data_IF_127234173864
#
_entry.id   IF_127234173864
#
_cell.length_a   1.000
_cell.length_b   1.000
_cell.length_c   1.000
_cell.angle_alpha   90.00
_cell.angle_beta   90.00
_cell.angle_gamma   90.00
#
_symmetry.space_group_name_H-M   'P 1'
#
loop_
_entity.id
_entity.type
_entity.pdbx_description
1 polymer ?
#
# COMPACT_ATOMS: atom_id res chain seq x y z
N UNK A 1 -7.10 -13.70 -4.46
CA UNK A 1 -7.91 -12.85 -5.39
C UNK A 1 -6.60 -12.12 -6.32
N UNK A 2 -6.99 -12.33 -7.59
CA UNK A 2 -6.19 -11.32 -8.46
C UNK A 2 -7.09 -9.85 -9.05
N UNK A 3 -6.39 -8.82 -9.13
CA UNK A 3 -7.24 -7.73 -9.86
C UNK A 3 -6.45 -7.16 -10.96
N UNK A 4 -7.02 -5.87 -11.66
CA UNK A 4 -6.73 -5.73 -12.79
C UNK A 4 -5.27 -5.72 -13.20
N UNK A 5 -4.49 -4.86 -12.01
CA UNK A 5 -2.93 -4.56 -11.97
C UNK A 5 -2.13 -5.48 -11.51
N UNK A 6 -2.64 -6.71 -10.65
CA UNK A 6 -2.34 -7.68 -9.94
C UNK A 6 -2.40 -9.00 -10.23
N UNK A 7 -1.41 -10.38 -9.74
CA UNK A 7 -1.73 -11.56 -9.86
C UNK A 7 -2.20 -12.06 -8.75
N UNK A 8 -2.04 -11.86 -7.40
CA UNK A 8 -2.41 -11.95 -6.03
C UNK A 8 -1.91 -10.86 -4.80
N UNK A 9 -3.48 -10.88 -4.27
CA UNK A 9 -3.38 -10.22 -2.94
C UNK A 9 -2.30 -11.20 -1.70
N UNK A 10 -1.60 -10.39 -1.32
CA UNK A 10 -0.96 -10.66 -0.27
C UNK A 10 -0.90 -9.68 1.15
N UNK A 11 -2.32 -10.44 1.96
CA UNK A 11 -3.25 -9.53 2.84
C UNK A 11 -2.30 -9.68 4.14
N UNK A 12 -1.73 -9.23 4.85
CA UNK A 12 -0.47 -9.12 5.56
C UNK A 12 -0.67 -8.68 6.94
N UNK A 13 -1.96 -7.90 6.96
CA UNK A 13 -2.81 -6.90 7.90
C UNK A 13 -4.17 -7.24 8.17
N UNK A 14 -4.72 -7.48 9.40
CA UNK A 14 -6.01 -7.47 9.34
C UNK A 14 -6.95 -6.32 9.64
N UNK A 15 -7.92 -5.51 9.26
CA UNK A 15 -8.62 -4.18 9.78
C UNK A 15 -7.78 -3.30 9.62
N UNK A 16 -8.08 -1.81 10.23
CA UNK A 16 -7.65 -0.94 9.94
C UNK A 16 -8.20 -0.04 10.95
N UNK A 17 -7.45 1.25 10.57
CA UNK A 17 -8.52 2.30 11.58
C UNK A 17 -8.53 3.75 10.06
N UNK A 18 -9.27 3.86 9.98
CA UNK A 18 -9.81 5.15 8.77
C UNK A 18 -8.81 6.31 9.22
N UNK A 19 -8.32 6.46 8.17
CA UNK A 19 -7.89 8.13 8.18
C UNK A 19 -8.02 9.20 7.51
N UNK A 20 -8.83 8.70 6.48
CA UNK A 20 -9.12 9.42 5.27
C UNK A 20 -11.23 9.37 4.96
N UNK A 21 -11.72 10.17 4.31
CA UNK A 21 -13.14 10.16 3.77
C UNK A 21 -13.03 9.06 2.38
N UNK A 22 -12.01 8.33 1.79
CA UNK A 22 -11.79 7.20 1.14
C UNK A 22 -11.27 6.03 1.90
N UNK A 23 -11.56 5.50 3.33
CA UNK A 23 -12.07 4.85 4.40
C UNK A 23 -13.65 4.62 4.78
N UNK A 24 -14.37 5.42 4.02
CA UNK A 24 -15.63 5.08 3.99
C UNK A 24 -16.57 4.31 3.88
N UNK A 25 -16.27 3.69 2.52
CA UNK A 25 -16.78 2.30 1.83
C UNK A 25 -15.49 1.89 1.65
N UNK A 26 -14.60 1.41 2.83
CA UNK A 26 -13.88 0.24 2.80
C UNK A 26 -14.12 -1.28 2.25
N UNK A 27 -13.15 -1.78 1.15
CA UNK A 27 -13.55 -3.08 0.67
C UNK A 27 -12.84 -4.25 1.98
N UNK A 28 -12.28 -3.89 1.99
CA UNK A 28 -11.79 -4.95 3.46
C UNK A 28 -13.39 -5.07 4.91
N UNK A 29 -13.49 -3.42 5.36
CA UNK A 29 -14.73 -3.72 5.85
C UNK A 29 -15.88 -4.40 5.33
N UNK A 30 -16.59 -4.59 4.12
CA UNK A 30 -17.15 -4.77 2.90
C UNK A 30 -17.40 -6.36 2.98
N UNK A 31 -16.20 -6.84 2.92
CA UNK A 31 -15.46 -8.28 2.51
C UNK A 31 -15.75 -8.82 4.59
N UNK A 32 -15.33 -8.57 4.99
CA UNK A 32 -15.22 -8.94 6.62
C UNK A 32 -17.29 -9.52 6.90
N UNK A 33 -18.06 -8.08 6.66
CA UNK A 33 -19.47 -7.66 6.49
C UNK A 33 -19.96 -9.06 5.36
N UNK A 34 -19.53 -8.91 4.49
CA UNK A 34 -19.77 -9.87 3.26
C UNK A 34 -20.15 -11.86 3.87
N UNK A 35 -19.03 -11.42 5.01
CA UNK A 35 -18.53 -13.44 5.41
C UNK A 35 -19.27 -13.35 6.85
N UNK A 36 -19.80 -12.63 7.14
CA UNK A 36 -20.45 -12.08 8.40
C UNK A 36 -19.30 -11.92 9.69
N UNK A 37 -18.22 -11.36 9.46
CA UNK A 37 -17.18 -11.06 10.14
C UNK A 37 -17.41 -10.10 11.11
N UNK A 38 -17.31 -9.64 12.51
CA UNK A 38 -17.75 -8.18 12.60
C UNK A 38 -16.56 -7.07 12.45
N UNK A 39 -16.49 -6.09 12.06
CA UNK A 39 -15.29 -5.19 12.24
C UNK A 39 -15.03 -4.78 13.25
N UNK A 40 -14.28 -5.17 13.84
CA UNK A 40 -13.85 -4.74 15.27
C UNK A 40 -12.87 -3.82 15.62
N UNK A 41 -12.57 -3.16 14.40
CA UNK A 41 -10.89 -2.37 14.76
C UNK A 41 -9.64 -2.75 15.00
N UNK A 42 -9.82 -4.05 15.55
CA UNK A 42 -8.60 -4.65 15.99
C UNK A 42 -7.46 -5.38 14.92
N UNK A 43 -6.21 -4.38 14.70
CA UNK A 43 -5.36 -4.67 14.12
C UNK A 43 -4.52 -5.53 14.31
N UNK A 44 -4.51 -6.34 13.25
CA UNK A 44 -4.29 -7.64 13.15
C UNK A 44 -2.61 -7.84 12.43
N UNK A 45 -1.31 -8.08 12.77
CA UNK A 45 -0.56 -8.66 12.26
C UNK A 45 -0.97 -10.05 11.33
N UNK A 46 -0.20 -10.72 10.25
CA UNK A 46 -0.96 -11.69 9.82
C UNK A 46 0.96 -12.78 9.37
N UNK A 47 1.15 -12.85 11.02
CA UNK A 47 2.93 -13.42 10.99
C UNK A 47 2.70 -14.72 9.89
N UNK A 48 1.63 -15.44 10.09
CA UNK A 48 1.32 -17.24 9.06
C UNK A 48 1.33 -16.78 7.86
N UNK A 49 1.25 -15.79 7.57
CA UNK A 49 0.64 -15.11 5.95
C UNK A 49 2.67 -14.54 5.25
N UNK A 50 3.32 -14.45 6.03
CA UNK A 50 4.97 -13.97 6.24
C UNK A 50 5.38 -14.62 4.71
N UNK A 51 5.03 -16.02 5.03
CA UNK A 51 6.50 -16.91 4.35
C UNK A 51 5.42 -17.42 2.31
N UNK A 52 3.69 -16.45 1.92
CA UNK A 52 3.63 -17.07 0.94
C UNK A 52 4.57 -16.73 -0.20
N UNK A 53 5.28 -15.57 -0.26
CA UNK A 53 5.92 -15.35 -1.37
C UNK A 53 6.81 -16.47 -1.57
N UNK A 54 7.79 -16.87 -0.48
CA UNK A 54 8.39 -17.77 -0.36
C UNK A 54 8.23 -19.60 -0.93
N UNK A 55 7.30 -19.55 -1.01
CA UNK A 55 6.16 -20.40 -1.05
C UNK A 55 5.45 -21.02 -2.55
N UNK A 56 5.59 -19.79 -3.51
CA UNK A 56 5.36 -19.39 -4.61
C UNK A 56 6.34 -19.58 -5.77
N UNK A 57 6.37 -20.46 -6.35
CA UNK A 57 7.63 -20.63 -7.26
C UNK A 57 7.39 -20.17 -8.76
N UNK A 58 6.03 -19.52 -9.08
CA UNK A 58 5.77 -18.96 -10.28
C UNK A 58 5.77 -17.03 -10.01
N UNK A 59 6.93 -16.69 -10.96
CA UNK A 59 6.41 -14.94 -10.69
C UNK A 59 5.09 -14.48 -10.84
N UNK A 60 5.17 -13.73 -9.77
CA UNK A 60 3.92 -12.99 -9.50
C UNK A 60 4.24 -11.77 -8.81
N UNK A 61 3.06 -10.68 -9.24
CA UNK A 61 3.05 -9.27 -9.23
C UNK A 61 1.75 -9.44 -8.07
N UNK A 62 2.61 -9.00 -6.25
CA UNK A 62 1.49 -9.13 -5.24
C UNK A 62 1.38 -8.02 -4.87
N UNK A 63 -0.04 -7.99 -4.67
CA UNK A 63 -0.47 -6.63 -3.97
C UNK A 63 -1.15 -6.78 -2.76
N UNK A 64 -0.28 -5.93 -1.91
CA UNK A 64 -0.44 -5.48 -0.37
C UNK A 64 -1.34 -4.49 0.18
N UNK A 65 -2.75 -4.60 -0.28
CA UNK A 65 -3.54 -3.55 0.05
C UNK A 65 -3.88 -3.14 1.28
N UNK A 66 -3.70 -3.77 2.53
CA UNK A 66 -4.12 -3.66 3.70
C UNK A 66 -2.98 -2.52 4.44
N UNK A 67 -3.11 -2.26 5.21
CA UNK A 67 -1.89 -0.75 5.71
C UNK A 67 -1.04 -1.85 6.28
N UNK A 68 0.17 -2.03 5.78
CA UNK A 68 1.51 -2.64 6.76
C UNK A 68 1.78 -2.03 7.77
N UNK A 69 1.74 -0.38 7.24
CA UNK A 69 1.97 1.15 8.01
C UNK A 69 1.41 1.25 9.01
N UNK A 70 0.28 0.40 9.74
CA UNK A 70 -0.89 1.17 10.33
C UNK A 70 -0.07 1.59 12.07
N UNK A 71 -0.22 2.03 12.59
CA UNK A 71 0.49 2.40 14.11
C UNK A 71 0.25 1.12 15.23
N UNK A 72 -0.43 0.54 14.73
CA UNK A 72 -0.57 -1.04 15.26
C UNK A 72 -0.20 -2.13 15.10
N UNK A 73 0.97 -1.99 13.79
CA UNK A 73 2.05 -3.11 13.17
C UNK A 73 3.33 -2.54 13.82
N UNK A 74 4.13 -3.41 14.41
CA UNK A 74 5.02 -3.19 15.16
C UNK A 74 6.30 -2.91 14.12
N UNK A 75 7.41 -1.83 14.11
CA UNK A 75 8.31 -2.12 13.50
C UNK A 75 9.44 -3.16 12.72
N UNK A 76 9.59 -4.01 13.56
CA UNK A 76 9.88 -5.35 13.78
C UNK A 76 8.92 -6.15 12.34
N UNK A 77 7.74 -5.96 12.76
CA UNK A 77 6.69 -6.85 11.82
C UNK A 77 6.62 -5.94 10.31
N UNK A 78 6.94 -4.88 10.56
CA UNK A 78 7.26 -3.94 9.04
C UNK A 78 8.15 -4.61 8.02
N UNK A 79 9.63 -4.69 9.04
CA UNK A 79 10.72 -5.23 8.52
C UNK A 79 11.06 -6.52 8.43
N UNK A 80 10.28 -7.01 9.10
CA UNK A 80 9.98 -8.97 8.35
C UNK A 80 8.99 -9.00 7.21
N UNK A 81 7.72 -8.21 6.72
CA UNK A 81 7.62 -8.19 5.85
C UNK A 81 8.07 -7.49 4.81
N UNK A 82 8.65 -7.05 4.80
CA UNK A 82 10.32 -6.06 3.74
C UNK A 82 11.18 -6.81 3.68
N UNK A 83 11.84 -7.57 4.63
CA UNK A 83 12.93 -8.23 4.52
C UNK A 83 12.29 -9.79 3.62
N UNK A 84 11.00 -10.53 3.35
CA UNK A 84 10.33 -11.44 3.53
C UNK A 84 10.34 -10.72 1.72
N UNK A 85 10.12 -9.46 1.17
CA UNK A 85 9.69 -8.77 -0.25
C UNK A 85 11.25 -8.95 -0.86
N UNK A 86 12.55 -8.58 -0.15
CA UNK A 86 13.47 -8.11 -0.72
C UNK A 86 14.19 -10.06 -0.74
N UNK A 87 14.11 -10.77 -0.05
CA UNK A 87 14.20 -12.01 -0.14
C UNK A 87 13.67 -13.10 -1.55
N UNK A 88 12.95 -12.12 -2.12
CA UNK A 88 11.82 -12.78 -3.33
C UNK A 88 12.13 -11.93 -4.15
N UNK A 89 13.65 -11.92 -5.05
CA UNK A 89 13.50 -10.84 -5.99
C UNK A 89 12.64 -11.53 -7.92
N UNK A 90 12.33 -13.09 -7.28
CA UNK A 90 11.60 -12.95 -8.59
C UNK A 90 10.31 -12.55 -8.83
N UNK A 91 9.83 -12.10 -7.49
CA UNK A 91 8.08 -11.47 -7.36
C UNK A 91 8.62 -9.38 -7.25
N UNK A 92 7.35 -9.23 -7.95
CA UNK A 92 7.38 -7.92 -7.67
C UNK A 92 6.33 -7.74 -6.39
N UNK A 93 6.26 -6.43 -5.31
CA UNK A 93 5.35 -6.19 -4.55
C UNK A 93 4.41 -4.66 -4.86
N UNK A 94 3.69 -5.14 -5.05
CA UNK A 94 3.15 -3.47 -4.75
C UNK A 94 2.27 -3.23 -3.33
N UNK A 95 3.10 -2.15 -2.42
CA UNK A 95 2.85 -1.88 -1.78
C UNK A 95 2.03 -0.68 -1.44
N UNK A 96 0.82 -0.58 -1.00
CA UNK A 96 -0.15 0.40 -0.86
C UNK A 96 -0.10 0.97 0.46
N UNK A 97 -0.28 2.49 0.81
CA UNK A 97 -1.12 2.60 2.04
C UNK A 97 -1.33 4.14 2.20
N UNK A 98 -1.87 4.70 2.91
CA UNK A 98 -2.67 5.98 3.54
C UNK A 98 -1.55 6.52 4.40
N UNK A 99 -0.41 6.39 4.63
CA UNK A 99 0.20 6.40 5.80
C UNK A 99 1.61 6.83 5.96
N UNK A 100 1.66 7.71 4.31
CA UNK A 100 3.24 7.18 3.66
C UNK A 100 4.24 8.14 5.10
N UNK A 101 4.28 9.32 5.84
CA UNK A 101 5.06 9.60 7.10
C UNK A 101 4.85 8.48 7.79
N UNK A 102 4.64 7.30 8.23
CA UNK A 102 5.20 6.12 9.06
C UNK A 102 6.29 5.50 8.20
N UNK A 103 6.12 5.14 6.43
CA UNK A 103 7.19 4.68 5.69
C UNK A 103 8.30 5.45 6.06
N UNK A 104 8.75 6.69 5.60
CA UNK A 104 9.77 7.56 5.80
C UNK A 104 10.29 7.87 6.93
N UNK A 105 9.42 8.03 7.89
CA UNK A 105 9.94 7.52 9.41
C UNK A 105 10.73 6.19 9.45
N UNK A 106 10.32 5.25 9.44
CA UNK A 106 10.48 3.84 9.72
C UNK A 106 12.07 3.61 8.83
N UNK A 107 12.53 4.14 7.58
CA UNK A 107 13.12 4.07 6.55
C UNK A 107 14.31 5.03 7.09
N UNK A 108 13.97 6.24 7.22
CA UNK A 108 15.10 6.98 7.72
C UNK A 108 16.01 7.02 6.14
N UNK A 109 15.25 7.00 5.22
CA UNK A 109 16.29 6.95 4.00
C UNK A 109 17.35 5.83 3.52
N UNK A 110 16.63 4.81 4.16
CA UNK A 110 17.18 3.36 3.83
C UNK A 110 16.28 3.18 2.16
N UNK A 111 17.20 2.48 1.32
CA UNK A 111 16.91 2.39 0.19
C UNK A 111 15.79 0.75 0.06
N UNK A 112 14.65 0.99 -0.22
CA UNK A 112 13.54 -0.52 -0.42
C UNK A 112 14.69 -1.48 -1.68
N UNK A 113 14.30 -2.77 -1.87
CA UNK A 113 14.48 -3.58 -3.18
C UNK A 113 14.04 -3.14 -4.17
N UNK A 114 14.55 -2.78 -5.41
CA UNK A 114 14.06 -3.18 -6.22
C UNK A 114 12.43 -3.34 -6.70
N UNK A 115 12.39 -4.46 -6.34
CA UNK A 115 11.25 -5.27 -6.21
C UNK A 115 10.31 -5.05 -5.45
N UNK A 116 10.46 -3.85 -4.74
CA UNK A 116 9.11 -3.26 -3.64
C UNK A 116 8.66 -1.69 -4.25
N UNK A 117 7.51 -1.99 -5.07
CA UNK A 117 6.79 -0.84 -5.34
C UNK A 117 6.14 -0.22 -4.26
N UNK A 118 6.35 1.03 -3.97
CA UNK A 118 5.33 1.72 -2.68
C UNK A 118 4.89 2.84 -3.40
N UNK A 119 3.51 3.06 -2.54
CA UNK A 119 2.49 3.75 -3.27
C UNK A 119 1.63 4.31 -1.77
N UNK A 120 0.74 5.50 -2.70
CA UNK A 120 0.52 6.16 -1.74
C UNK A 120 -1.46 6.48 -2.00
N UNK A 121 -2.19 6.54 -1.54
CA UNK A 121 -3.80 6.61 -2.07
C UNK A 121 -3.73 7.94 -1.99
N UNK A 122 -4.31 8.83 -2.98
CA UNK A 122 -4.33 9.97 -2.85
C UNK A 122 -5.95 10.26 -3.88
N UNK A 123 -7.07 10.80 -2.45
CA UNK A 123 -8.66 10.90 -3.12
C UNK A 123 -9.06 11.66 -3.62
N UNK A 124 -8.37 12.71 -3.07
CA UNK A 124 -8.76 14.13 -3.98
C UNK A 124 -7.64 15.30 -3.58
N UNK A 125 -7.36 16.20 -4.46
CA UNK A 125 -6.68 17.44 -4.24
C UNK A 125 -6.04 17.51 -2.50
N UNK A 126 -6.92 17.65 -1.79
CA UNK A 126 -6.78 17.47 -0.45
C UNK A 126 -5.71 16.32 0.31
N UNK A 127 -5.68 15.46 -0.41
CA UNK A 127 -4.82 14.38 -0.10
C UNK A 127 -3.35 14.05 -0.81
N UNK A 128 -3.43 14.97 -1.80
CA UNK A 128 -2.16 15.19 -2.80
C UNK A 128 -0.54 15.37 -1.99
N UNK A 129 -1.08 15.69 -1.12
CA UNK A 129 0.49 16.29 0.03
C UNK A 129 1.11 14.87 0.45
N UNK A 130 0.50 13.16 0.14
CA UNK A 130 0.99 12.12 0.55
C UNK A 130 1.90 12.07 -0.37
N UNK A 131 2.17 12.64 -1.62
CA UNK A 131 2.84 12.60 -2.62
C UNK A 131 4.26 12.69 -2.58
N UNK A 132 4.17 14.13 -1.97
CA UNK A 132 5.69 14.45 -1.45
C UNK A 132 6.25 14.24 -0.24
N UNK A 133 5.78 13.47 0.48
CA UNK A 133 6.04 12.19 1.46
C UNK A 133 6.85 11.01 0.84
N UNK A 134 6.05 10.28 -0.28
CA UNK A 134 6.49 9.67 -1.27
C UNK A 134 7.55 9.63 -2.02
N UNK A 135 7.64 11.17 -2.21
CA UNK A 135 8.97 11.42 -3.38
C UNK A 135 10.43 11.66 -2.11
N UNK A 136 9.94 11.62 -1.12
CA UNK A 136 11.68 11.04 -0.15
C UNK A 136 11.54 9.82 0.39
N UNK A 137 10.81 9.05 0.12
CA UNK A 137 10.99 7.34 0.68
C UNK A 137 12.03 7.08 -0.37
N UNK A 138 12.93 6.23 -0.06
CA UNK A 138 14.02 5.31 -0.67
C UNK A 138 13.24 4.76 -1.37
N UNK A 139 13.51 4.24 -2.71
CA UNK A 139 12.70 3.01 -3.62
C UNK A 139 12.43 3.75 -4.93
N UNK A 140 13.25 2.82 -5.55
CA UNK A 140 12.74 2.40 -7.19
C UNK A 140 11.92 3.21 -8.01
N UNK A 141 10.47 2.50 -7.31
CA UNK A 141 9.58 2.64 -8.38
C UNK A 141 8.29 3.13 -7.31
N UNK A 142 7.82 4.32 -7.58
CA UNK A 142 7.14 4.61 -6.86
C UNK A 142 5.36 4.82 -7.23
N UNK A 143 4.34 4.58 -6.87
CA UNK A 143 2.88 5.00 -7.58
C UNK A 143 2.09 5.43 -6.82
N UNK A 144 1.00 6.45 -7.47
CA UNK A 144 0.20 7.13 -6.70
C UNK A 144 -1.16 6.30 -7.07
N UNK A 145 -2.21 5.84 -6.22
CA UNK A 145 -3.28 5.52 -6.51
C UNK A 145 -4.29 6.53 -6.18
N UNK A 146 -5.34 6.81 -6.78
CA UNK A 146 -5.87 7.73 -7.03
C UNK A 146 -7.62 7.13 -7.15
N UNK A 147 -7.88 5.95 -5.58
CA UNK A 147 -8.38 5.09 -5.52
C UNK A 147 -8.89 5.55 -3.80
N UNK A 148 -9.97 4.80 -3.48
CA UNK A 148 -11.32 5.46 -4.63
C UNK A 148 -10.97 6.95 -4.86
N UNK A 149 -11.17 7.50 -6.30
CA UNK A 149 -11.09 8.97 -6.62
C UNK A 149 -12.05 9.69 -5.88
N UNK A 150 -12.69 10.76 -5.09
CA UNK A 150 -13.80 11.13 -4.35
C UNK A 150 -13.78 12.41 -4.49
N UNK A 151 -12.79 12.79 -5.44
CA UNK A 151 -12.80 14.26 -6.31
C UNK A 151 -11.63 14.56 -6.81
N UNK A 152 -11.19 15.54 -7.68
CA UNK A 152 -10.43 16.04 -8.44
C UNK A 152 -8.99 15.67 -8.32
N UNK A 153 -7.82 15.70 -8.50
CA UNK A 153 -6.61 15.54 -8.46
C UNK A 153 -5.81 15.91 -9.60
N UNK A 154 -4.98 17.40 -9.58
CA UNK A 154 -4.80 17.82 -10.32
C UNK A 154 -3.23 17.83 -9.64
N UNK A 155 -1.96 17.38 -10.81
CA UNK A 155 -0.60 17.33 -10.44
C UNK A 155 -0.49 18.61 -11.38
N UNK A 156 0.38 19.63 -10.62
CA UNK A 156 1.16 20.58 -10.93
C UNK A 156 2.44 21.00 -11.52
N UNK A 157 2.87 21.50 -11.93
CA UNK A 157 4.72 21.31 -12.48
C UNK A 157 5.47 21.09 -11.33
N UNK A 158 5.27 21.98 -10.14
CA UNK A 158 5.83 21.81 -9.16
C UNK A 158 6.10 20.07 -8.51
N UNK A 159 4.73 19.41 -8.55
CA UNK A 159 4.19 17.83 -8.28
C UNK A 159 5.17 17.39 -9.87
N UNK A 160 5.53 17.66 -10.76
CA UNK A 160 5.89 16.55 -11.77
C UNK A 160 7.79 16.83 -11.62
N UNK A 161 8.11 18.09 -10.75
CA UNK A 161 9.61 17.38 -10.67
C UNK A 161 9.42 16.95 -9.43
N UNK A 162 8.72 17.05 -8.38
CA UNK A 162 8.67 15.97 -7.31
C UNK A 162 8.43 14.45 -7.94
N UNK A 163 7.55 14.51 -8.25
CA UNK A 163 6.89 13.22 -9.18
C UNK A 163 7.68 12.34 -10.41
N UNK A 164 8.97 13.35 -11.02
CA UNK A 164 10.04 12.21 -11.67
C UNK A 164 10.32 11.13 -11.00
N UNK A 165 9.96 11.33 -9.70
CA UNK A 165 10.18 9.75 -8.69
C UNK A 165 8.83 8.93 -8.49
N UNK A 166 7.68 9.20 -9.62
CA UNK A 166 6.26 8.33 -9.57
C UNK A 166 6.24 7.98 -10.91
N UNK A 167 6.04 6.56 -10.93
CA UNK A 167 6.53 5.77 -12.59
C UNK A 167 4.77 5.76 -12.83
N UNK A 168 3.99 5.48 -12.20
CA UNK A 168 2.46 5.09 -12.52
C UNK A 168 1.42 6.02 -11.32
N UNK A 169 0.24 5.72 -12.27
CA UNK A 169 -0.63 6.00 -11.76
C UNK A 169 -1.74 5.03 -11.98
N UNK A 170 -2.58 4.62 -10.51
CA UNK A 170 -3.45 3.68 -10.90
C UNK A 170 -5.14 5.02 -10.45
N UNK A 171 -6.06 4.75 -11.81
CA UNK A 171 -6.98 5.60 -10.87
C UNK A 171 -8.48 5.00 -11.14
N UNK A 172 -9.45 4.73 -10.36
CA UNK A 172 -11.06 4.37 -10.29
C UNK A 172 -11.67 4.70 -9.34
N UNK A 173 -12.76 4.28 -9.99
CA UNK A 173 -13.78 4.83 -8.79
C UNK A 173 -14.13 4.35 -7.66
N UNK A 174 -15.21 4.45 -6.45
CA UNK A 174 -15.42 3.58 -5.76
C UNK A 174 -15.86 1.94 -6.05
N UNK A 175 -15.24 1.16 -5.34
CA UNK A 175 -15.71 -0.95 -5.49
C UNK A 175 -16.52 -1.02 -4.53
N UNK A 176 -16.79 0.18 -3.22
CA UNK A 176 -17.58 -0.21 -1.91
C UNK A 176 -19.26 -0.26 -2.32
#
# INVERSE_FOLDING_TARGET
>A
MSGKYWDRAWSLVEECAPVSEGCRNCWARAMDARFGRPWTGAVRFREDRLNLPARTGKQTLWAVWNDLFHASVSDQQVWWALGRMTLAPQHVFLVLTKRPERVAELLGGIQLSDNVWIGVSVEDQGRLGRVRTLAAIGAAHRFVSVEPMLGMVEFDDDWWESANRVGWVICGGETG
#
